data_IF_481515021710
#
_entry.id   IF_481515021710
#
_cell.length_a   1.000
_cell.length_b   1.000
_cell.length_c   1.000
_cell.angle_alpha   90.00
_cell.angle_beta   90.00
_cell.angle_gamma   90.00
#
_symmetry.space_group_name_H-M   'P 1'
#
loop_
_entity.id
_entity.type
_entity.pdbx_description
1 polymer ?
#
# COMPACT_ATOMS: atom_id res chain seq x y z
N UNK A 1 -29.73 -3.16 15.62
CA UNK A 1 -28.81 -4.04 15.81
C UNK A 1 -28.60 -4.39 14.36
N UNK A 2 -27.58 -4.70 13.86
CA UNK A 2 -27.45 -5.62 12.02
C UNK A 2 -27.70 -7.22 13.33
N UNK A 3 -28.73 -8.15 12.62
CA UNK A 3 -29.14 -9.13 13.11
C UNK A 3 -27.69 -10.23 12.52
N UNK A 4 -26.90 -10.46 13.73
CA UNK A 4 -26.11 -11.72 13.41
C UNK A 4 -26.72 -12.85 13.19
N UNK A 5 -25.86 -13.65 12.19
CA UNK A 5 -25.99 -15.03 11.78
C UNK A 5 -25.99 -16.05 13.49
N UNK A 6 -27.09 -16.44 13.35
CA UNK A 6 -27.33 -17.62 14.14
C UNK A 6 -25.54 -18.86 14.26
N UNK A 7 -25.35 -19.31 13.51
CA UNK A 7 -24.39 -20.10 12.96
C UNK A 7 -22.70 -19.43 13.55
N UNK A 8 -23.08 -18.26 12.90
CA UNK A 8 -21.83 -16.94 13.52
C UNK A 8 -21.69 -17.23 15.41
N UNK A 9 -22.32 -16.82 15.64
CA UNK A 9 -22.78 -16.58 17.22
C UNK A 9 -22.56 -17.75 17.78
N UNK A 10 -23.32 -19.21 17.73
CA UNK A 10 -22.89 -20.66 17.94
C UNK A 10 -21.21 -20.94 17.66
N UNK A 11 -20.48 -20.10 16.14
CA UNK A 11 -19.43 -20.47 16.78
C UNK A 11 -18.30 -19.78 17.41
N UNK A 12 -18.84 -18.22 17.69
CA UNK A 12 -17.83 -17.40 18.50
C UNK A 12 -18.14 -17.88 19.84
N UNK A 13 -19.43 -18.05 20.35
CA UNK A 13 -19.52 -19.24 21.69
C UNK A 13 -18.67 -20.04 21.98
N UNK A 14 -18.82 -21.38 21.20
CA UNK A 14 -17.46 -21.75 20.98
C UNK A 14 -16.26 -21.78 21.62
N UNK A 15 -15.91 -20.64 20.77
CA UNK A 15 -14.25 -20.53 20.76
C UNK A 15 -14.21 -19.42 21.98
N UNK A 16 -15.18 -18.51 22.38
CA UNK A 16 -14.74 -18.07 23.31
C UNK A 16 -15.18 -17.67 24.94
N UNK A 17 -16.43 -18.96 25.08
CA UNK A 17 -16.76 -19.31 25.81
C UNK A 17 -16.87 -17.93 27.35
N UNK A 18 -16.67 -17.97 27.90
CA UNK A 18 -16.92 -17.05 28.95
C UNK A 18 -16.69 -15.31 28.54
N UNK A 19 -16.12 -15.39 27.40
CA UNK A 19 -15.65 -13.54 26.82
C UNK A 19 -16.51 -13.63 26.13
N UNK A 20 -17.78 -14.33 25.44
CA UNK A 20 -18.38 -14.06 24.44
C UNK A 20 -19.44 -13.04 24.61
N UNK A 21 -19.77 -12.93 25.85
CA UNK A 21 -20.83 -11.67 26.04
C UNK A 21 -20.48 -10.12 26.51
N UNK A 22 -18.67 -10.55 26.69
CA UNK A 22 -17.97 -8.99 26.31
C UNK A 22 -17.75 -8.72 25.17
N UNK A 23 -17.35 -10.09 23.92
CA UNK A 23 -17.13 -10.24 22.45
C UNK A 23 -18.83 -9.12 21.70
N UNK A 24 -19.58 -9.52 22.30
CA UNK A 24 -21.09 -9.35 21.80
C UNK A 24 -21.55 -7.67 22.09
N UNK A 25 -21.06 -7.53 22.80
CA UNK A 25 -21.16 -6.14 23.71
C UNK A 25 -20.48 -5.16 22.84
N UNK A 26 -19.55 -5.38 22.06
CA UNK A 26 -18.61 -4.74 21.08
C UNK A 26 -19.08 -4.22 19.91
N UNK A 27 -20.22 -5.09 19.51
CA UNK A 27 -21.07 -4.41 18.32
C UNK A 27 -22.24 -3.61 18.74
N UNK A 28 -21.89 -3.35 20.09
CA UNK A 28 -23.17 -1.56 20.47
C UNK A 28 -21.56 -0.71 20.85
N UNK A 29 -20.74 -0.72 20.45
CA UNK A 29 -19.97 0.67 20.63
C UNK A 29 -19.58 1.39 19.08
N UNK A 30 -18.75 2.48 19.45
CA UNK A 30 -18.70 2.95 18.52
C UNK A 30 -17.89 2.54 17.61
N UNK A 31 -17.67 3.03 16.60
CA UNK A 31 -16.54 2.04 15.51
C UNK A 31 -14.83 3.45 16.04
N UNK A 32 -13.94 2.85 15.89
CA UNK A 32 -12.26 3.26 16.09
C UNK A 32 -11.62 3.60 14.53
N UNK A 33 -11.68 4.79 14.30
CA UNK A 33 -11.14 5.93 13.21
C UNK A 33 -9.56 5.27 13.34
N UNK A 34 -9.01 4.98 11.90
CA UNK A 34 -7.08 5.12 12.57
C UNK A 34 -7.01 5.78 10.64
N UNK A 35 -5.61 6.30 11.00
CA UNK A 35 -4.48 6.95 10.11
C UNK A 35 -3.37 6.28 10.38
N UNK A 36 -2.62 5.86 9.04
CA UNK A 36 -1.63 5.20 9.19
C UNK A 36 -0.39 6.62 8.23
N UNK A 37 0.86 7.27 8.74
CA UNK A 37 1.17 7.90 8.05
C UNK A 37 2.43 7.39 7.21
N UNK A 38 2.61 7.97 6.25
CA UNK A 38 3.48 7.81 5.33
C UNK A 38 4.56 8.15 5.59
N UNK A 39 5.61 7.00 6.10
CA UNK A 39 7.29 7.10 5.96
C UNK A 39 8.09 7.58 4.71
N UNK A 40 6.99 7.68 3.87
CA UNK A 40 8.48 7.87 2.55
C UNK A 40 8.40 9.14 2.72
N UNK A 41 6.87 9.87 3.04
CA UNK A 41 7.05 11.65 3.03
C UNK A 41 7.11 12.31 4.32
N UNK A 42 6.90 11.89 5.51
CA UNK A 42 7.42 12.04 6.87
C UNK A 42 7.86 11.46 7.43
N UNK A 43 9.08 12.25 7.86
CA UNK A 43 10.65 10.96 8.47
C UNK A 43 10.18 11.85 9.79
N UNK A 44 9.65 12.71 10.06
CA UNK A 44 9.40 13.41 11.75
C UNK A 44 8.03 12.96 12.30
N UNK A 45 7.70 12.23 13.09
CA UNK A 45 6.09 11.98 13.68
C UNK A 45 5.79 12.94 14.54
N UNK A 46 6.46 13.71 15.09
CA UNK A 46 6.34 14.21 16.26
C UNK A 46 6.28 16.02 15.67
N UNK A 47 6.83 16.08 14.48
CA UNK A 47 6.63 17.17 13.26
C UNK A 47 4.90 17.50 12.33
N UNK A 48 5.06 15.90 12.15
CA UNK A 48 3.39 15.54 11.60
C UNK A 48 2.37 16.02 12.50
N UNK A 49 1.88 15.65 14.15
CA UNK A 49 1.97 15.63 14.92
C UNK A 49 1.14 17.02 15.06
N UNK A 50 2.38 17.75 15.23
CA UNK A 50 2.35 19.51 15.43
C UNK A 50 1.60 20.19 13.87
N UNK A 51 1.40 19.88 12.62
CA UNK A 51 1.18 20.11 11.76
C UNK A 51 -0.46 19.85 11.20
N UNK A 52 -0.59 18.53 11.82
CA UNK A 52 -2.10 18.21 11.30
C UNK A 52 -2.93 18.53 12.18
N UNK A 53 -4.08 19.07 11.69
CA UNK A 53 -5.59 19.77 12.74
C UNK A 53 -6.49 18.61 12.93
N UNK A 54 -5.82 17.16 13.68
CA UNK A 54 -6.43 16.27 13.78
C UNK A 54 -6.24 15.93 15.46
N UNK A 55 -7.67 15.47 16.16
CA UNK A 55 -6.83 14.70 17.37
C UNK A 55 -6.62 13.73 17.30
N UNK A 56 -4.90 13.72 17.24
CA UNK A 56 -4.59 12.67 17.41
C UNK A 56 -4.33 11.84 18.59
N UNK A 57 -4.31 10.61 18.86
CA UNK A 57 -3.70 9.61 19.43
C UNK A 57 -3.03 8.32 18.63
N UNK A 58 -1.90 7.61 19.22
CA UNK A 58 -0.97 6.59 19.14
C UNK A 58 -1.93 5.42 19.32
N UNK A 59 -1.70 4.72 18.41
CA UNK A 59 -1.85 3.37 18.18
C UNK A 59 -0.88 2.29 19.01
N UNK A 60 -0.96 2.31 19.86
CA UNK A 60 0.39 2.10 20.83
C UNK A 60 1.17 0.65 19.91
N UNK A 61 0.53 -0.39 19.52
CA UNK A 61 0.56 -1.51 18.69
C UNK A 61 1.31 -1.12 17.01
N UNK A 62 1.22 0.03 16.63
CA UNK A 62 1.38 0.35 14.87
C UNK A 62 2.65 1.36 15.15
N UNK A 63 3.50 1.39 15.17
CA UNK A 63 4.65 2.60 15.01
C UNK A 63 4.49 4.18 14.34
N UNK A 64 3.95 3.82 13.23
CA UNK A 64 2.85 5.33 12.89
C UNK A 64 1.71 5.68 12.56
N UNK A 65 0.97 4.47 13.58
CA UNK A 65 -0.39 4.34 13.83
C UNK A 65 -1.26 5.25 14.07
N UNK A 66 -2.30 6.28 14.21
CA UNK A 66 -2.45 7.01 14.65
C UNK A 66 -4.42 6.46 14.97
N UNK A 67 -5.11 6.64 15.83
CA UNK A 67 -6.41 7.07 16.03
C UNK A 67 -6.52 8.57 15.66
N UNK A 68 -7.93 8.42 15.36
CA UNK A 68 -8.45 9.85 15.02
C UNK A 68 -9.96 10.06 15.33
N UNK A 69 -10.62 11.56 15.37
CA UNK A 69 -12.27 11.56 15.75
C UNK A 69 -12.76 11.60 14.29
N UNK A 70 -13.94 10.97 14.43
CA UNK A 70 -15.21 11.10 12.70
C UNK A 70 -15.09 12.32 12.36
N UNK A 71 -15.05 13.83 13.24
CA UNK A 71 -15.26 15.01 13.25
C UNK A 71 -14.14 15.59 12.98
N UNK A 72 -13.05 15.04 12.84
CA UNK A 72 -11.55 15.72 12.18
C UNK A 72 -11.38 14.99 10.49
N UNK A 73 -12.69 14.41 9.93
CA UNK A 73 -12.78 14.18 8.90
C UNK A 73 -11.13 14.58 7.99
N UNK A 74 -10.53 13.22 8.39
CA UNK A 74 -8.84 13.60 7.33
C UNK A 74 -9.01 13.68 6.08
N UNK A 75 -9.80 12.51 5.59
CA UNK A 75 -9.91 12.44 3.91
C UNK A 75 -10.42 13.74 2.76
N UNK A 76 -10.91 14.51 3.80
CA UNK A 76 -11.01 16.09 2.93
C UNK A 76 -10.23 16.40 3.22
N UNK A 77 -8.96 16.73 4.28
CA UNK A 77 -8.10 17.67 4.04
C UNK A 77 -6.82 17.38 3.05
N UNK A 78 -6.24 18.59 2.81
CA UNK A 78 -5.09 18.54 1.75
C UNK A 78 -4.14 17.85 1.81
N UNK A 79 -3.87 17.34 3.15
CA UNK A 79 -2.42 16.19 3.14
C UNK A 79 -2.94 14.96 2.49
N UNK A 80 -4.31 14.60 2.69
CA UNK A 80 -4.97 12.94 2.53
C UNK A 80 -4.34 13.11 0.78
N UNK A 81 -4.65 14.00 0.19
CA UNK A 81 -4.48 14.44 -1.44
C UNK A 81 -3.19 14.47 -1.59
N UNK A 82 -2.08 14.98 -0.63
CA UNK A 82 -0.54 14.58 -0.78
C UNK A 82 -0.15 13.60 -0.42
N UNK A 83 -0.65 12.69 0.04
CA UNK A 83 -0.65 11.33 0.44
C UNK A 83 0.12 10.97 1.58
N UNK A 84 0.07 11.77 2.36
CA UNK A 84 1.02 12.04 4.04
C UNK A 84 0.75 10.57 5.03
N UNK A 85 -0.90 10.32 4.57
CA UNK A 85 -1.35 9.24 5.40
C UNK A 85 -2.35 8.47 4.22
N UNK A 86 -3.02 6.85 5.10
CA UNK A 86 -3.37 6.03 4.42
C UNK A 86 -4.72 5.93 5.92
N UNK A 87 -5.47 6.18 5.34
CA UNK A 87 -7.33 5.67 6.65
C UNK A 87 -7.18 4.03 6.50
N UNK A 88 -7.14 3.68 7.72
CA UNK A 88 -7.38 1.92 7.70
C UNK A 88 -7.33 1.89 9.03
N UNK A 89 -8.41 0.50 9.12
CA UNK A 89 -8.89 0.02 10.63
C UNK A 89 -7.64 -0.28 10.99
N UNK A 90 -7.38 0.32 12.29
CA UNK A 90 -6.69 -0.05 13.23
C UNK A 90 -5.81 -1.47 13.57
N UNK A 91 -6.45 -2.34 13.59
CA UNK A 91 -6.34 -3.73 13.38
C UNK A 91 -5.77 -4.32 12.17
N UNK A 92 -6.21 -3.71 11.28
CA UNK A 92 -6.18 -3.71 9.38
C UNK A 92 -4.56 -3.58 9.47
N UNK A 93 -4.14 -2.16 10.66
CA UNK A 93 -2.50 -1.92 9.94
C UNK A 93 -1.68 -3.19 10.74
N UNK A 94 -1.93 -4.13 11.70
CA UNK A 94 -1.23 -4.91 11.96
C UNK A 94 -0.37 -5.78 11.09
N UNK A 95 -1.00 -6.77 10.40
CA UNK A 95 -0.12 -7.37 9.79
C UNK A 95 1.08 -6.75 8.74
N UNK A 96 0.53 -5.85 8.07
CA UNK A 96 2.05 -5.40 7.45
C UNK A 96 3.57 -4.73 8.11
N UNK A 97 2.76 -4.40 9.41
CA UNK A 97 3.89 -3.60 10.56
C UNK A 97 4.35 -5.13 10.70
N UNK A 98 3.81 -5.90 11.32
CA UNK A 98 4.51 -7.22 11.64
C UNK A 98 5.42 -8.47 10.83
N UNK A 99 5.40 -7.92 9.05
CA UNK A 99 6.51 -8.63 7.91
C UNK A 99 7.56 -7.83 7.85
N UNK A 100 8.64 -8.16 8.49
CA UNK A 100 9.76 -7.73 8.36
C UNK A 100 10.99 -7.19 7.20
N UNK A 101 10.42 -5.77 6.42
CA UNK A 101 10.70 -5.87 4.93
C UNK A 101 11.61 -4.32 5.41
N UNK A 102 12.77 -5.32 4.36
CA UNK A 102 14.10 -3.95 4.01
C UNK A 102 14.31 -3.40 2.72
N UNK A 103 15.08 -2.04 2.68
CA UNK A 103 15.55 -1.73 1.37
C UNK A 103 16.26 -3.05 0.77
N UNK A 104 15.78 -3.10 -0.72
CA UNK A 104 16.25 -3.71 -1.79
C UNK A 104 15.65 -5.42 -1.69
N UNK A 105 14.62 -5.63 -1.09
CA UNK A 105 13.98 -6.59 -1.05
C UNK A 105 13.42 -6.93 -2.45
N UNK A 106 12.52 -8.26 -2.79
CA UNK A 106 11.21 -8.16 -3.38
C UNK A 106 10.44 -8.92 -2.73
N UNK A 107 9.12 -8.03 -2.71
CA UNK A 107 8.01 -8.31 -1.85
C UNK A 107 7.06 -8.28 -2.80
N UNK A 108 6.19 -9.38 -2.25
CA UNK A 108 5.07 -9.24 -3.11
C UNK A 108 3.62 -9.39 -1.86
N UNK A 109 2.77 -8.41 -2.40
CA UNK A 109 1.31 -8.73 -2.17
C UNK A 109 0.53 -9.15 -2.68
N UNK A 110 0.28 -10.20 -2.45
CA UNK A 110 -1.01 -11.08 -3.40
C UNK A 110 -2.16 -10.86 -3.60
N UNK A 111 -2.85 -10.06 -2.50
CA UNK A 111 -4.24 -10.07 -2.46
C UNK A 111 -4.23 -8.23 -2.04
N UNK A 112 -3.86 -7.81 -2.58
CA UNK A 112 -3.30 -5.99 -2.15
C UNK A 112 -4.23 -5.20 -2.19
N UNK A 113 -5.36 -5.05 -2.78
CA UNK A 113 -6.66 -4.19 -2.80
C UNK A 113 -7.05 -4.11 -1.71
N UNK A 114 -7.42 -2.55 -1.31
CA UNK A 114 -7.49 -1.91 -2.26
C UNK A 114 -5.70 -1.14 -1.62
N UNK A 115 -4.98 -1.19 -1.14
CA UNK A 115 -3.47 -0.81 -1.17
C UNK A 115 -3.05 -0.36 0.40
N UNK A 116 -3.53 -0.87 1.58
CA UNK A 116 -3.34 -0.35 2.61
C UNK A 116 -1.93 -0.93 2.97
N UNK A 117 -1.94 -2.75 3.14
CA UNK A 117 -0.61 -3.15 3.39
C UNK A 117 0.47 -3.17 2.55
N UNK A 118 -0.20 -2.55 1.02
CA UNK A 118 1.04 -2.82 -0.03
C UNK A 118 1.76 -1.15 0.07
N UNK A 119 0.88 -0.21 0.24
CA UNK A 119 1.41 1.24 0.42
C UNK A 119 2.59 1.09 1.64
N UNK A 120 2.13 0.27 2.81
CA UNK A 120 2.88 -0.08 4.36
C UNK A 120 4.42 -0.44 3.36
N UNK A 121 4.31 -2.15 3.15
CA UNK A 121 5.53 -2.35 2.65
C UNK A 121 6.12 -1.70 1.63
N UNK A 122 5.26 -0.86 0.86
CA UNK A 122 6.46 -0.08 -0.62
C UNK A 122 7.05 0.80 0.36
N UNK A 123 6.39 1.54 1.47
CA UNK A 123 7.06 2.58 2.32
C UNK A 123 8.43 2.09 2.73
N UNK A 124 8.07 0.60 3.67
CA UNK A 124 9.42 0.08 3.70
C UNK A 124 10.56 -0.15 2.89
N UNK A 125 10.35 -0.38 1.83
CA UNK A 125 11.39 -0.89 0.82
C UNK A 125 11.83 0.92 0.63
N UNK A 126 11.61 1.79 1.21
CA UNK A 126 12.33 3.02 0.92
C UNK A 126 12.66 3.49 -0.59
N UNK A 127 11.75 2.84 -1.89
CA UNK A 127 12.26 3.07 -3.06
C UNK A 127 13.38 2.26 -3.83
N UNK A 128 13.83 0.99 -3.11
CA UNK A 128 14.62 0.08 -3.58
C UNK A 128 13.83 -1.40 -3.54
N UNK A 129 14.65 -2.09 -4.59
CA UNK A 129 14.37 -3.63 -4.36
C UNK A 129 13.15 -3.23 -5.32
N UNK A 130 11.76 -4.13 -5.00
CA UNK A 130 10.34 -4.44 -5.63
C UNK A 130 9.60 -4.55 -4.97
N UNK A 131 7.75 -3.76 -4.92
CA UNK A 131 6.94 -4.28 -4.61
C UNK A 131 6.17 -4.64 -6.04
N UNK A 132 5.67 -5.78 -5.88
CA UNK A 132 4.93 -6.23 -6.58
C UNK A 132 3.25 -6.85 -6.12
N UNK A 133 2.59 -5.46 -6.34
CA UNK A 133 1.25 -5.79 -5.85
C UNK A 133 0.27 -6.56 -6.48
N UNK A 134 -0.39 -7.39 -6.78
CA UNK A 134 -1.32 -8.00 -7.30
C UNK A 134 -3.25 -7.93 -6.73
N UNK A 135 -3.82 -7.94 -7.51
CA UNK A 135 -5.11 -8.07 -7.08
C UNK A 135 -5.92 -8.87 -8.41
N UNK A 136 -6.22 -9.72 -8.17
CA UNK A 136 -7.30 -10.44 -9.01
C UNK A 136 -8.46 -9.79 -9.77
N UNK A 137 -9.23 -8.91 -9.21
CA UNK A 137 -9.76 -8.47 -10.10
C UNK A 137 -9.41 -6.87 -10.05
N UNK A 138 -9.33 -6.79 -11.60
CA UNK A 138 -9.42 -5.66 -12.88
C UNK A 138 -9.70 -4.43 -12.22
N UNK A 139 -10.87 -4.21 -11.20
CA UNK A 139 -11.72 -2.84 -11.03
C UNK A 139 -11.22 -2.37 -9.11
N UNK A 140 -10.91 -3.33 -9.09
CA UNK A 140 -9.74 -3.12 -7.70
C UNK A 140 -8.49 -2.93 -7.86
N UNK A 141 -8.18 -3.80 -8.86
CA UNK A 141 -6.80 -2.99 -8.82
C UNK A 141 -6.38 -2.19 -9.44
N UNK A 142 -7.31 -0.96 -10.05
CA UNK A 142 -7.05 0.50 -10.35
C UNK A 142 -7.25 1.37 -9.58
N UNK A 143 -7.92 1.07 -8.21
CA UNK A 143 -7.73 1.26 -6.50
C UNK A 143 -6.66 1.75 -5.92
N UNK A 144 -5.85 0.33 -5.98
CA UNK A 144 -4.89 -0.10 -5.86
C UNK A 144 -3.91 0.70 -6.03
N UNK A 145 -3.40 0.71 -7.63
CA UNK A 145 -2.57 1.43 -8.62
C UNK A 145 -2.58 2.94 -7.92
N UNK A 146 -3.95 3.64 -8.22
CA UNK A 146 -4.01 5.08 -7.40
C UNK A 146 -3.17 5.12 -5.88
N UNK A 147 -3.50 4.09 -5.17
CA UNK A 147 -3.18 4.58 -3.49
C UNK A 147 -1.42 4.62 -3.84
N UNK A 148 -1.14 3.35 -4.78
CA UNK A 148 0.72 3.27 -4.56
C UNK A 148 0.91 4.55 -5.08
N UNK A 149 0.38 4.98 -6.17
CA UNK A 149 0.82 6.00 -6.85
C UNK A 149 0.88 7.73 -6.04
N UNK A 150 -0.76 7.62 -4.86
CA UNK A 150 -0.56 8.89 -3.87
C UNK A 150 0.35 8.87 -2.86
N UNK A 151 0.80 7.68 -2.70
CA UNK A 151 1.81 7.08 -1.75
C UNK A 151 3.58 8.05 -2.33
N UNK A 152 3.45 7.80 -3.62
CA UNK A 152 4.82 7.92 -4.04
C UNK A 152 5.47 6.93 -4.37
N UNK A 153 4.90 5.50 -4.48
CA UNK A 153 5.70 4.26 -4.44
C UNK A 153 6.56 4.43 -5.94
N UNK A 154 7.86 4.60 -5.90
CA UNK A 154 8.71 5.10 -6.98
C UNK A 154 8.85 2.92 -7.72
N UNK A 155 8.92 2.41 -7.33
CA UNK A 155 9.70 0.48 -7.17
C UNK A 155 8.40 -0.22 -6.96
N UNK A 156 7.16 -0.08 -7.57
CA UNK A 156 5.98 -1.14 -7.95
C UNK A 156 6.01 -1.47 -9.02
N UNK A 157 5.12 -2.84 -9.62
CA UNK A 157 4.38 -2.86 -10.21
C UNK A 157 2.81 -3.39 -10.03
N UNK A 158 2.17 -3.25 -10.78
CA UNK A 158 0.83 -3.18 -10.42
C UNK A 158 0.48 -5.04 -11.37
N UNK A 159 -0.20 -5.94 -10.71
CA UNK A 159 -0.85 -7.19 -12.04
C UNK A 159 -2.19 -7.32 -11.52
N UNK A 160 -2.79 -7.92 -12.28
CA UNK A 160 -4.37 -8.34 -12.61
C UNK A 160 -4.31 -10.14 -12.61
N UNK A 161 -4.13 -10.60 -12.39
CA UNK A 161 -3.92 -12.34 -12.03
C UNK A 161 -4.08 -12.81 -11.43
N UNK A 162 -4.23 -14.41 -11.68
CA UNK A 162 -4.55 -15.55 -10.61
C UNK A 162 -3.45 -15.94 -9.91
N UNK A 163 -3.36 -16.15 -8.70
CA UNK A 163 -2.04 -16.96 -7.81
C UNK A 163 -0.99 -17.69 -8.49
N UNK A 164 -1.77 -18.58 -8.64
CA UNK A 164 -0.74 -19.78 -10.12
C UNK A 164 -0.56 -19.58 -10.60
N UNK A 165 -0.72 -18.43 -12.22
CA UNK A 165 -0.17 -17.96 -13.28
C UNK A 165 1.25 -16.97 -12.15
N UNK A 166 1.15 -16.26 -11.74
CA UNK A 166 2.18 -15.99 -10.87
C UNK A 166 3.13 -16.84 -10.31
N UNK A 167 2.98 -17.81 -9.53
CA UNK A 167 3.44 -19.34 -8.97
C UNK A 167 4.60 -19.71 -9.99
N UNK A 168 4.16 -20.19 -11.17
CA UNK A 168 4.94 -20.38 -12.55
C UNK A 168 5.71 -19.17 -12.72
N UNK A 169 5.76 -18.24 -12.87
CA UNK A 169 6.27 -16.98 -13.32
C UNK A 169 7.60 -16.63 -12.51
N UNK A 170 7.24 -16.77 -10.91
CA UNK A 170 8.41 -16.66 -10.00
C UNK A 170 8.62 -17.50 -8.96
N UNK A 171 8.75 -18.73 -9.34
CA UNK A 171 9.12 -19.44 -8.62
C UNK A 171 10.51 -19.40 -7.80
N UNK A 172 10.41 -19.47 -6.27
CA UNK A 172 11.51 -19.07 -5.33
C UNK A 172 12.03 -17.70 -5.32
N UNK A 173 11.31 -16.82 -5.85
CA UNK A 173 11.45 -15.09 -6.30
C UNK A 173 11.36 -13.99 -5.13
N UNK A 174 10.74 -14.47 -4.70
CA UNK A 174 10.10 -13.08 -3.24
C UNK A 174 10.84 -13.29 -2.00
N UNK A 175 11.09 -12.57 -1.30
CA UNK A 175 12.30 -12.49 -0.15
C UNK A 175 11.02 -12.74 1.31
N UNK A 176 9.89 -11.76 1.09
CA UNK A 176 8.74 -11.25 1.61
C UNK A 176 7.40 -11.74 0.94
N UNK A 177 6.71 -12.27 1.19
CA UNK A 177 4.94 -11.98 1.04
C UNK A 177 4.25 -11.88 1.83
N UNK A 178 3.16 -11.02 1.29
CA UNK A 178 2.05 -10.71 2.08
C UNK A 178 0.74 -11.26 1.14
N UNK A 179 -0.05 -12.18 2.34
CA UNK A 179 -0.91 -13.04 2.35
C UNK A 179 -2.37 -12.20 2.68
N UNK A 180 -2.80 -11.14 2.23
CA UNK A 180 -4.11 -10.44 3.29
C UNK A 180 -5.66 -11.59 2.69
N UNK A 181 -5.70 -12.72 2.68
CA UNK A 181 -6.71 -12.88 2.10
C UNK A 181 -7.70 -12.66 1.85
N UNK A 182 -8.38 -13.18 0.92
CA UNK A 182 -10.14 -12.91 0.41
C UNK A 182 -10.71 -13.96 1.85
N UNK A 183 -11.42 -13.65 2.32
CA UNK A 183 -12.42 -14.36 3.21
C UNK A 183 -13.90 -14.00 3.66
N UNK A 184 -14.51 -14.80 4.67
CA UNK A 184 -15.91 -13.97 4.98
C UNK A 184 -16.11 -12.77 5.98
N UNK A 185 -15.19 -12.04 6.14
CA UNK A 185 -15.15 -10.53 6.70
C UNK A 185 -15.95 -10.66 8.40
N UNK A 186 -15.81 -11.65 8.61
CA UNK A 186 -16.62 -11.76 10.44
C UNK A 186 -16.11 -10.58 11.11
N UNK A 187 -15.14 -10.22 10.82
CA UNK A 187 -14.44 -8.75 11.79
C UNK A 187 -15.00 -7.47 11.19
N UNK A 188 -15.90 -7.60 9.78
CA UNK A 188 -16.17 -6.12 9.33
C UNK A 188 -18.05 -6.53 9.55
N UNK A 189 -18.41 -7.00 10.21
CA UNK A 189 -20.27 -7.06 10.31
C UNK A 189 -20.31 -5.50 10.90
N UNK A 190 -19.67 -5.59 12.11
CA UNK A 190 -19.97 -4.27 12.77
C UNK A 190 -19.54 -3.10 11.45
N UNK A 191 -18.92 -3.02 10.69
CA UNK A 191 -18.73 -1.84 9.80
C UNK A 191 -19.34 -1.57 8.92
N UNK A 192 -20.00 -2.99 8.14
CA UNK A 192 -20.63 -2.77 6.61
C UNK A 192 -21.50 -3.97 6.66
N UNK A 193 -22.58 -4.04 7.32
CA UNK A 193 -23.62 -5.14 7.39
C UNK A 193 -23.78 -5.53 6.03
N UNK A 194 -23.52 -4.99 4.74
CA UNK A 194 -23.63 -6.05 3.69
C UNK A 194 -22.94 -7.28 3.66
N UNK A 195 -21.36 -7.31 4.31
CA UNK A 195 -21.08 -8.58 4.44
C UNK A 195 -21.43 -9.41 5.11
N UNK A 196 -22.34 -8.87 6.43
CA UNK A 196 -23.47 -10.05 6.72
C UNK A 196 -24.29 -10.90 5.61
N UNK A 197 -25.15 -10.38 4.35
CA UNK A 197 -25.58 -11.10 3.45
C UNK A 197 -24.22 -11.80 2.69
N UNK A 198 -23.35 -11.31 2.74
CA UNK A 198 -22.71 -11.93 1.64
C UNK A 198 -21.85 -13.08 2.15
N UNK A 199 -21.55 -13.11 3.82
CA UNK A 199 -21.16 -14.60 4.86
C UNK A 199 -22.66 -15.26 4.51
N UNK A 200 -23.60 -15.06 4.52
CA UNK A 200 -24.71 -16.05 4.59
C UNK A 200 -24.62 -16.97 3.45
N UNK A 201 -24.62 -16.22 2.20
CA UNK A 201 -24.37 -16.56 0.81
C UNK A 201 -23.33 -17.53 0.86
N UNK A 202 -22.24 -17.30 0.99
CA UNK A 202 -20.98 -18.03 0.87
C UNK A 202 -20.10 -18.68 2.13
N UNK A 203 -20.39 -17.93 3.01
CA UNK A 203 -19.72 -18.52 4.38
C UNK A 203 -18.04 -19.06 4.50
N UNK A 204 -17.91 -19.13 5.91
CA UNK A 204 -15.84 -19.89 5.62
C UNK A 204 -16.30 -20.91 4.69
N UNK A 205 -16.60 -21.85 4.59
CA UNK A 205 -16.06 -23.15 3.74
C UNK A 205 -15.42 -22.67 2.70
N UNK A 206 -16.17 -21.76 2.06
CA UNK A 206 -16.19 -21.53 0.36
C UNK A 206 -14.33 -20.90 0.65
N UNK A 207 -14.36 -19.78 1.47
CA UNK A 207 -13.12 -18.88 1.80
C UNK A 207 -12.12 -19.69 2.22
N UNK A 208 -12.19 -20.66 2.89
CA UNK A 208 -11.38 -21.62 3.56
C UNK A 208 -11.01 -22.47 2.09
N UNK A 209 -11.60 -23.02 1.07
CA UNK A 209 -10.98 -23.94 0.10
C UNK A 209 -10.21 -22.73 -0.64
N UNK A 210 -10.74 -21.70 -1.39
CA UNK A 210 -9.89 -20.70 -1.63
C UNK A 210 -7.98 -19.74 -1.00
N UNK A 211 -8.60 -19.93 0.02
CA UNK A 211 -7.19 -19.14 0.75
C UNK A 211 -6.19 -20.56 0.99
N UNK A 212 -6.81 -21.99 0.97
CA UNK A 212 -5.95 -23.09 0.78
C UNK A 212 -5.13 -22.91 -0.36
N UNK A 213 -5.43 -22.55 -1.81
CA UNK A 213 -4.56 -22.74 -3.11
C UNK A 213 -3.94 -21.70 -2.58
N UNK A 214 -4.44 -20.61 -2.38
CA UNK A 214 -3.74 -19.10 -2.58
C UNK A 214 -2.11 -19.05 -1.66
N UNK A 215 -2.61 -19.89 -0.69
CA UNK A 215 -1.17 -20.08 0.51
C UNK A 215 0.12 -21.02 -0.21
N UNK A 216 -0.47 -22.51 -0.38
CA UNK A 216 0.47 -22.95 -1.22
C UNK A 216 1.26 -22.65 -2.78
N UNK A 217 0.33 -21.80 -3.34
CA UNK A 217 1.12 -20.56 -4.29
C UNK A 217 1.91 -19.79 -3.97
N UNK A 218 1.72 -19.35 -2.83
CA UNK A 218 2.03 -18.11 -2.28
C UNK A 218 3.67 -18.54 -1.59
N UNK A 219 3.86 -19.88 -1.36
CA UNK A 219 4.67 -20.85 -0.49
C UNK A 219 5.83 -21.45 -2.16
N UNK A 220 5.52 -21.34 -2.63
CA UNK A 220 6.05 -21.70 -4.13
C UNK A 220 6.86 -20.48 -4.73
N UNK A 221 6.18 -19.84 -4.40
CA UNK A 221 6.77 -18.13 -5.04
C UNK A 221 7.86 -17.45 -3.98
N UNK A 222 7.74 -17.60 -2.80
CA UNK A 222 8.77 -17.70 -1.71
C UNK A 222 10.16 -18.05 -2.19
N UNK A 223 11.26 -17.45 -1.58
CA UNK A 223 12.74 -17.80 -1.79
C UNK A 223 13.15 -18.53 -0.27
N UNK A 224 14.04 -19.70 -0.36
CA UNK A 224 13.88 -20.26 0.77
C UNK A 224 15.19 -18.85 1.58
N UNK A 225 14.34 -19.33 3.20
CA UNK A 225 15.14 -17.99 4.16
C UNK A 225 14.05 -16.90 4.05
N UNK A 226 13.24 -17.14 3.08
CA UNK A 226 12.29 -16.29 2.96
C UNK A 226 11.11 -16.00 4.19
N UNK A 227 9.97 -15.10 4.22
CA UNK A 227 8.80 -15.04 4.97
C UNK A 227 7.70 -14.75 4.39
N UNK A 228 6.88 -14.99 5.06
CA UNK A 228 5.20 -15.15 4.68
C UNK A 228 4.70 -14.54 5.91
N UNK A 229 3.73 -13.71 5.34
CA UNK A 229 2.64 -13.29 6.47
C UNK A 229 1.29 -13.14 6.30
N UNK A 230 0.39 -14.34 6.57
CA UNK A 230 -1.01 -14.75 6.13
C UNK A 230 -1.86 -14.20 7.07
N UNK A 231 -2.71 -13.18 6.83
CA UNK A 231 -4.19 -12.65 7.60
C UNK A 231 -5.48 -12.62 6.89
N UNK A 232 -6.38 -12.68 8.06
CA UNK A 232 -7.72 -12.78 7.48
C UNK A 232 -8.33 -11.68 8.59
N UNK A 233 -9.08 -10.84 7.82
CA UNK A 233 -10.29 -10.11 9.14
C UNK A 233 -12.32 -10.93 9.43
N UNK A 234 -11.44 -12.30 9.49
CA UNK A 234 -12.48 -13.09 9.80
C UNK A 234 -11.92 -13.93 11.40
N UNK A 235 -12.87 -14.53 11.95
CA UNK A 235 -12.58 -15.16 13.15
C UNK A 235 -12.44 -16.41 13.17
N UNK A 236 -13.34 -16.87 12.15
CA UNK A 236 -13.11 -18.72 11.37
C UNK A 236 -12.33 -19.53 11.69
N UNK A 237 -12.35 -20.19 12.39
CA UNK A 237 -10.93 -21.14 12.66
C UNK A 237 -10.50 -22.20 11.15
N UNK A 238 -11.50 -22.18 10.70
CA UNK A 238 -11.75 -23.05 9.18
C UNK A 238 -10.48 -22.62 8.26
N UNK A 239 -11.45 -20.70 8.35
CA UNK A 239 -10.02 -20.01 7.42
C UNK A 239 -9.04 -19.35 7.48
N UNK A 240 -8.95 -19.78 9.34
CA UNK A 240 -7.20 -19.38 9.71
C UNK A 240 -6.42 -20.65 10.41
N UNK A 241 -6.63 -21.14 11.36
CA UNK A 241 -5.81 -22.04 11.84
C UNK A 241 -5.71 -23.55 11.26
N UNK A 242 -6.91 -23.41 10.14
CA UNK A 242 -6.68 -24.88 9.54
C UNK A 242 -6.16 -24.48 7.94
N UNK A 243 -6.36 -23.57 7.85
CA UNK A 243 -5.33 -23.01 6.52
C UNK A 243 -4.34 -22.97 6.54
N UNK A 244 -3.55 -22.59 7.96
CA UNK A 244 -2.15 -22.74 8.41
C UNK A 244 -1.82 -24.23 8.36
N UNK A 245 -2.35 -25.22 8.92
CA UNK A 245 -2.35 -26.45 9.18
C UNK A 245 -2.45 -27.33 7.92
N UNK A 246 -3.03 -26.86 7.31
CA UNK A 246 -2.85 -27.28 5.52
C UNK A 246 -2.21 -26.94 4.56
N UNK A 247 -1.42 -25.56 5.35
CA UNK A 247 -0.14 -25.24 4.22
C UNK A 247 0.94 -26.08 4.88
N UNK A 248 1.05 -25.95 6.38
CA UNK A 248 2.43 -27.02 7.01
C UNK A 248 2.21 -28.11 6.33
N UNK A 249 1.17 -28.95 6.35
CA UNK A 249 1.29 -30.25 6.04
C UNK A 249 1.49 -30.89 4.45
N UNK A 250 1.61 -29.71 3.29
CA UNK A 250 1.60 -29.77 2.12
C UNK A 250 2.87 -28.92 1.79
N UNK A 251 3.37 -28.38 2.68
CA UNK A 251 4.86 -27.59 2.54
C UNK A 251 5.99 -27.70 3.47
N UNK A 252 6.18 -29.08 3.96
CA UNK A 252 7.09 -29.23 5.38
C UNK A 252 8.22 -28.43 5.27
N UNK A 253 8.54 -27.65 4.63
CA UNK A 253 10.16 -26.52 4.39
C UNK A 253 9.33 -25.20 4.85
N UNK A 254 7.81 -25.00 5.29
CA UNK A 254 7.64 -23.85 5.97
C UNK A 254 7.32 -24.62 7.47
N UNK A 255 7.42 -22.92 7.98
CA UNK A 255 7.51 -23.15 10.10
C UNK A 255 6.63 -21.79 10.36
N UNK A 256 6.05 -21.96 11.22
CA UNK A 256 5.04 -20.81 11.80
C UNK A 256 6.48 -20.32 12.60
N UNK A 257 6.87 -19.22 12.85
CA UNK A 257 7.79 -18.17 13.71
C UNK A 257 6.72 -17.39 14.45
N UNK A 258 7.58 -17.11 15.70
CA UNK A 258 7.01 -15.89 16.41
C UNK A 258 6.72 -14.84 15.63
N UNK A 259 6.36 -13.51 16.02
CA UNK A 259 6.25 -12.32 15.19
C UNK A 259 6.07 -11.12 17.26
N UNK A 260 6.46 -9.88 16.66
CA UNK A 260 6.54 -9.11 17.69
C UNK A 260 5.17 -8.95 18.32
N UNK A 261 5.08 -9.09 19.49
CA UNK A 261 3.95 -9.34 20.44
C UNK A 261 3.32 -8.12 21.00
N UNK A 262 2.02 -8.07 21.24
CA UNK A 262 1.37 -6.85 22.10
C UNK A 262 0.75 -7.37 23.33
N UNK A 263 0.56 -7.02 24.27
CA UNK A 263 -0.52 -7.46 25.42
C UNK A 263 -1.90 -7.64 25.09
N UNK A 264 -2.42 -7.02 24.11
CA UNK A 264 -4.05 -7.41 23.54
C UNK A 264 -3.98 -8.60 22.61
N UNK A 265 -2.94 -9.33 22.15
CA UNK A 265 -2.78 -10.32 21.25
C UNK A 265 -3.24 -11.90 21.81
N UNK A 266 -4.12 -11.85 21.24
CA UNK A 266 -4.02 -13.67 21.85
C UNK A 266 -3.27 -14.97 20.94
N UNK A 267 -3.22 -16.03 21.63
CA UNK A 267 -2.95 -17.10 20.75
C UNK A 267 -3.91 -17.86 19.97
N UNK A 268 -3.16 -18.19 18.77
CA UNK A 268 -4.16 -19.10 17.70
C UNK A 268 -4.63 -20.15 18.16
N UNK A 269 -5.74 -20.75 18.04
CA UNK A 269 -6.24 -21.85 18.09
C UNK A 269 -5.72 -23.25 18.08
N UNK A 270 -5.87 -24.31 19.03
CA UNK A 270 -5.07 -25.73 18.99
C UNK A 270 -6.25 -26.73 18.57
N UNK A 271 -7.14 -26.28 18.72
CA UNK A 271 -8.48 -27.10 18.05
C UNK A 271 -9.19 -26.64 17.85
N UNK A 272 -10.93 -27.31 17.32
CA UNK A 272 -12.19 -26.32 16.98
C UNK A 272 -12.63 -27.49 16.77
N UNK A 273 -14.46 -27.77 17.57
CA UNK A 273 -15.37 -28.81 17.65
C UNK A 273 -14.38 -30.07 17.32
N UNK A 274 -14.07 -30.56 17.48
CA UNK A 274 -13.14 -31.75 17.64
C UNK A 274 -11.72 -31.97 17.32
N UNK A 275 -12.17 -31.04 15.94
CA UNK A 275 -10.92 -30.79 14.62
C UNK A 275 -9.46 -30.34 15.64
N UNK A 276 -8.26 -31.32 15.72
CA UNK A 276 -6.81 -30.56 16.20
C UNK A 276 -6.18 -29.89 15.15
N UNK A 277 -5.30 -28.69 15.26
CA UNK A 277 -4.82 -27.98 14.36
C UNK A 277 -3.58 -28.38 14.55
N UNK A 278 -2.54 -28.11 13.53
CA UNK A 278 -0.78 -28.18 13.85
C UNK A 278 -0.57 -27.20 15.44
N UNK A 279 0.33 -28.29 16.17
CA UNK A 279 1.02 -27.71 17.30
C UNK A 279 1.68 -26.22 17.10
N UNK A 280 2.09 -25.51 16.17
CA UNK A 280 2.35 -24.45 16.38
C UNK A 280 1.50 -23.19 15.75
N UNK A 281 0.32 -23.52 15.50
CA UNK A 281 -0.51 -22.79 15.37
C UNK A 281 -1.00 -21.74 17.17
N UNK A 282 -0.38 -22.27 17.90
CA UNK A 282 0.29 -21.10 19.23
C UNK A 282 0.66 -19.99 18.79
N UNK A 283 1.51 -19.78 18.15
CA UNK A 283 2.33 -18.57 17.33
C UNK A 283 1.38 -17.87 16.64
N UNK A 284 0.57 -18.53 16.38
CA UNK A 284 -0.32 -17.19 15.23
C UNK A 284 -0.90 -16.28 16.16
N UNK A 285 -1.30 -14.90 16.05
CA UNK A 285 -2.17 -14.55 16.89
C UNK A 285 -3.14 -13.74 16.26
N UNK A 286 -4.35 -13.38 17.06
CA UNK A 286 -5.64 -13.28 16.95
C UNK A 286 -5.85 -11.99 17.99
N UNK A 287 -6.36 -10.65 17.23
CA UNK A 287 -7.06 -9.72 17.64
C UNK A 287 -8.23 -9.62 17.68
N UNK A 288 -8.76 -9.36 19.08
CA UNK A 288 -10.05 -9.27 19.47
C UNK A 288 -11.00 -7.78 19.77
N UNK A 289 -12.14 -7.72 19.07
CA UNK A 289 -12.66 -6.08 19.09
C UNK A 289 -12.40 -6.03 21.33
N UNK A 290 -13.07 -7.19 21.37
CA UNK A 290 -13.36 -6.97 23.24
C UNK A 290 -11.70 -6.53 24.13
N UNK A 291 -10.94 -7.14 23.55
CA UNK A 291 -9.32 -6.87 23.78
C UNK A 291 -8.91 -6.25 23.81
N UNK A 292 -9.22 -5.30 22.35
CA UNK A 292 -8.10 -4.05 21.58
C UNK A 292 -9.09 -3.26 20.69
N UNK A 293 -8.71 -2.05 20.68
CA UNK A 293 -9.71 -0.84 20.24
C UNK A 293 -9.16 -1.08 18.44
N UNK A 294 -10.56 -2.08 17.64
CA UNK A 294 -9.93 -2.63 16.42
C UNK A 294 -11.23 -3.74 16.19
N UNK A 295 -11.31 -3.85 14.82
CA UNK A 295 -12.32 -4.72 14.41
C UNK A 295 -12.01 -6.22 14.44
N UNK A 296 -10.64 -6.88 14.78
CA UNK A 296 -10.26 -8.00 14.76
C UNK A 296 -9.41 -8.32 13.48
N UNK A 297 -8.44 -9.23 13.73
CA UNK A 297 -7.64 -10.23 12.61
C UNK A 297 -7.23 -10.88 13.42
N UNK A 298 -7.04 -12.29 12.10
CA UNK A 298 -5.89 -12.97 12.34
C UNK A 298 -5.24 -12.89 11.61
N UNK A 299 -3.54 -13.73 12.02
CA UNK A 299 -2.36 -13.13 12.06
C UNK A 299 -0.92 -14.26 12.19
N UNK A 300 -0.80 -15.05 11.29
CA UNK A 300 0.44 -16.01 11.19
C UNK A 300 2.08 -15.56 10.23
N UNK A 301 2.92 -15.74 10.99
CA UNK A 301 4.21 -15.32 10.41
C UNK A 301 5.04 -16.80 10.23
N UNK A 302 5.63 -16.57 8.64
CA UNK A 302 5.47 -18.18 8.52
C UNK A 302 7.00 -17.77 7.80
N UNK A 303 8.10 -18.84 7.72
CA UNK A 303 9.30 -18.79 7.33
C UNK A 303 9.38 -20.32 6.33
N UNK A 304 10.18 -20.13 5.71
CA UNK A 304 10.66 -21.20 4.54
C UNK A 304 11.93 -21.31 4.97
N UNK A 305 12.36 -22.61 5.30
CA UNK A 305 13.54 -22.76 5.63
C UNK A 305 14.65 -23.03 4.86
N UNK A 306 16.05 -22.38 4.91
CA UNK A 306 16.91 -22.58 4.06
C UNK A 306 17.59 -24.31 3.83
N UNK A 307 17.52 -23.96 2.31
CA UNK A 307 18.57 -25.28 1.93
C UNK A 307 19.78 -24.46 1.20
N UNK A 308 20.71 -23.89 2.01
CA UNK A 308 22.21 -23.11 1.60
C UNK A 308 21.90 -23.03 0.05
N UNK A 309 21.46 -21.53 0.14
CA UNK A 309 21.77 -20.77 -0.84
C UNK A 309 22.25 -19.05 -0.55
N UNK A 310 23.27 -18.66 -1.09
CA UNK A 310 23.70 -17.00 -1.01
C UNK A 310 22.70 -16.36 -2.31
N UNK A 311 22.21 -15.73 -2.05
CA UNK A 311 21.65 -14.30 -2.89
C UNK A 311 22.80 -13.75 -3.52
N UNK A 312 23.00 -13.79 -4.40
CA UNK A 312 23.70 -12.11 -5.31
C UNK A 312 23.04 -11.00 -4.73
N UNK A 313 23.42 -9.79 -4.27
CA UNK A 313 23.43 -8.65 -4.07
C UNK A 313 23.08 -7.93 -4.98
N UNK A 314 21.90 -7.21 -5.92
CA UNK A 314 22.13 -6.52 -6.60
C UNK A 314 23.19 -5.75 -6.57
N UNK A 315 23.83 -5.52 -7.60
CA UNK A 315 24.97 -3.89 -7.43
C UNK A 315 23.93 -2.51 -7.72
N UNK A 316 23.57 -1.80 -6.92
CA UNK A 316 23.48 -0.57 -7.50
C UNK A 316 23.69 0.21 -8.27
N UNK A 317 23.03 0.60 -9.57
CA UNK A 317 23.29 1.41 -10.52
C UNK A 317 23.30 2.86 -10.03
N UNK A 318 24.28 3.75 -10.53
CA UNK A 318 24.88 5.18 -10.29
C UNK A 318 23.70 5.58 -11.27
N UNK A 319 23.07 6.80 -10.27
CA UNK A 319 22.12 7.76 -10.53
C UNK A 319 23.07 8.90 -11.41
N UNK A 320 22.72 9.18 -12.66
CA UNK A 320 23.59 10.06 -13.28
C UNK A 320 22.57 11.37 -13.89
N UNK A 321 24.01 12.84 -13.88
CA UNK A 321 23.51 14.15 -14.17
C UNK A 321 23.35 14.07 -15.82
N UNK A 322 22.13 14.65 -16.02
CA UNK A 322 21.39 14.73 -17.70
C UNK A 322 21.27 13.13 -18.30
N UNK A 323 20.66 12.56 -17.35
CA UNK A 323 20.96 10.94 -17.94
C UNK A 323 19.71 11.22 -19.35
N UNK A 324 19.22 12.11 -19.85
CA UNK A 324 18.44 12.07 -20.77
C UNK A 324 19.38 12.07 -22.33
N UNK A 325 20.40 12.44 -21.60
CA UNK A 325 21.58 12.42 -22.96
C UNK A 325 21.87 11.39 -23.62
N UNK A 326 22.19 10.31 -22.63
CA UNK A 326 22.40 8.59 -22.61
C UNK A 326 21.00 8.08 -23.02
N UNK A 327 20.04 8.55 -23.23
CA UNK A 327 19.10 7.79 -23.17
C UNK A 327 18.69 8.19 -24.79
N UNK A 328 18.55 9.45 -25.31
CA UNK A 328 18.11 10.02 -26.22
C UNK A 328 19.42 10.78 -27.15
N UNK A 329 20.56 10.78 -26.73
CA UNK A 329 21.81 11.56 -27.47
C UNK A 329 21.44 13.05 -27.41
N UNK A 330 22.21 14.22 -27.34
CA UNK A 330 22.71 15.26 -26.72
C UNK A 330 21.58 16.49 -28.18
N UNK A 331 21.08 16.14 -29.12
CA UNK A 331 20.74 16.91 -30.02
C UNK A 331 19.28 16.34 -30.58
N UNK A 332 18.95 15.74 -30.08
CA UNK A 332 17.51 14.88 -30.21
C UNK A 332 16.67 15.89 -29.65
N UNK A 333 15.19 16.41 -30.42
CA UNK A 333 14.22 16.91 -29.68
C UNK A 333 13.52 16.57 -28.38
N UNK A 334 13.73 14.98 -27.97
CA UNK A 334 12.96 14.61 -26.91
C UNK A 334 14.06 14.94 -26.00
N UNK A 335 15.58 14.78 -26.10
CA UNK A 335 16.46 15.20 -25.29
C UNK A 335 16.13 16.81 -24.83
N UNK A 336 16.31 17.50 -25.81
CA UNK A 336 15.65 19.01 -25.09
C UNK A 336 13.92 19.38 -24.41
N UNK A 337 13.35 18.43 -24.82
CA UNK A 337 11.99 18.29 -24.13
C UNK A 337 12.46 18.47 -22.85
N UNK A 338 12.92 16.94 -22.63
CA UNK A 338 13.20 16.35 -21.05
C UNK A 338 14.23 17.42 -20.07
N UNK A 339 15.57 18.08 -21.41
CA UNK A 339 16.36 18.85 -20.37
C UNK A 339 15.76 20.02 -19.65
N UNK A 340 14.76 20.74 -20.71
CA UNK A 340 13.65 21.49 -19.95
C UNK A 340 12.51 21.30 -18.73
N UNK A 341 12.51 20.25 -18.61
CA UNK A 341 11.96 19.87 -17.59
C UNK A 341 12.83 18.97 -16.77
N UNK A 342 13.70 18.31 -16.56
CA UNK A 342 14.54 17.69 -15.62
C UNK A 342 15.78 18.86 -15.36
N UNK A 343 15.97 19.49 -15.85
CA UNK A 343 17.16 20.65 -15.36
C UNK A 343 16.56 20.95 -14.38
N UNK A 344 15.47 21.47 -14.24
CA UNK A 344 14.54 21.68 -12.71
C UNK A 344 14.55 20.13 -11.78
N UNK A 345 14.38 19.38 -11.75
CA UNK A 345 13.98 18.08 -11.46
C UNK A 345 15.58 17.32 -10.65
N UNK A 346 15.40 17.03 -9.08
CA UNK A 346 17.47 16.56 -8.79
C UNK A 346 16.64 15.27 -8.42
N UNK A 347 15.41 14.53 -8.97
CA UNK A 347 15.41 13.23 -8.46
C UNK A 347 16.52 12.23 -9.31
N UNK A 348 16.74 11.45 -8.54
CA UNK A 348 18.03 10.87 -9.04
C UNK A 348 18.02 9.63 -9.80
N UNK A 349 18.31 9.81 -11.23
CA UNK A 349 17.87 8.95 -11.73
C UNK A 349 19.18 7.82 -12.72
N UNK A 350 19.09 6.63 -12.79
CA UNK A 350 19.71 6.02 -13.90
C UNK A 350 19.36 5.44 -15.11
N UNK A 351 20.47 6.20 -16.03
CA UNK A 351 19.52 5.86 -17.44
C UNK A 351 19.55 4.97 -17.18
N UNK A 352 20.10 3.25 -17.01
CA UNK A 352 19.50 2.21 -17.62
C UNK A 352 18.37 1.53 -17.20
N UNK A 353 17.69 2.23 -15.98
CA UNK A 353 16.33 2.12 -15.73
C UNK A 353 15.76 2.82 -16.00
N UNK A 354 15.92 3.72 -17.32
CA UNK A 354 14.36 4.32 -17.79
C UNK A 354 14.10 3.22 -18.58
N UNK A 355 13.12 3.68 -19.30
CA UNK A 355 12.29 2.54 -20.18
C UNK A 355 11.27 3.75 -21.15
N UNK A 356 11.27 3.50 -22.47
CA UNK A 356 10.59 4.20 -23.47
C UNK A 356 9.77 3.31 -24.51
N UNK A 357 8.09 3.12 -23.91
CA UNK A 357 6.90 2.79 -24.33
C UNK A 357 6.23 3.19 -25.25
N UNK A 358 6.07 3.65 -26.63
CA UNK A 358 6.18 4.71 -27.24
C UNK A 358 6.25 5.87 -26.84
N UNK A 359 5.47 6.56 -26.39
CA UNK A 359 5.34 8.20 -25.54
C UNK A 359 5.31 7.78 -24.34
N UNK A 360 5.74 7.05 -24.05
CA UNK A 360 5.45 7.01 -21.83
C UNK A 360 7.22 6.37 -21.99
N UNK A 361 7.02 7.18 -20.40
CA UNK A 361 8.47 7.31 -19.98
C UNK A 361 8.47 6.72 -18.52
N UNK A 362 9.22 5.31 -18.52
CA UNK A 362 8.74 4.87 -17.02
C UNK A 362 10.09 4.69 -16.24
N UNK A 363 10.67 4.91 -14.83
CA UNK A 363 11.67 4.77 -14.63
C UNK A 363 11.61 3.55 -13.13
N UNK A 364 11.89 2.01 -14.01
CA UNK A 364 11.99 0.66 -13.43
C UNK A 364 12.77 0.46 -12.02
N UNK A 365 12.48 -0.55 -11.71
CA UNK A 365 12.98 -0.94 -10.57
C UNK A 365 14.56 -1.51 -10.63
N UNK A 366 15.13 -1.50 -9.72
CA UNK A 366 16.59 -2.19 -9.88
C UNK A 366 16.52 -3.51 -9.85
N UNK A 367 15.97 -4.39 -10.24
CA UNK A 367 15.25 -5.60 -10.05
C UNK A 367 15.19 -6.22 -11.64
N UNK A 368 15.43 -7.14 -12.10
CA UNK A 368 14.90 -8.03 -13.23
C UNK A 368 13.60 -8.64 -12.98
N UNK A 369 12.65 -8.60 -13.66
CA UNK A 369 11.45 -8.60 -13.47
C UNK A 369 10.75 -9.63 -14.79
N UNK A 370 10.33 -10.92 -14.26
CA UNK A 370 9.73 -11.84 -15.34
C UNK A 370 8.48 -11.38 -15.45
N UNK A 371 8.11 -10.85 -16.62
CA UNK A 371 6.90 -10.15 -16.78
C UNK A 371 6.19 -10.60 -18.43
N UNK A 372 6.64 -11.66 -19.41
CA UNK A 372 6.25 -12.37 -20.08
C UNK A 372 5.08 -13.15 -19.96
N UNK A 373 3.58 -12.69 -20.67
CA UNK A 373 2.47 -13.22 -20.49
C UNK A 373 1.72 -13.09 -19.37
N UNK A 374 1.90 -11.76 -18.24
CA UNK A 374 1.18 -11.65 -16.92
C UNK A 374 0.83 -10.30 -17.36
N UNK A 375 -0.67 -9.43 -17.09
CA UNK A 375 -1.02 -8.18 -17.76
C UNK A 375 -0.80 -7.41 -16.20
N UNK A 376 0.26 -6.73 -16.81
CA UNK A 376 0.54 -5.08 -15.51
C UNK A 376 -0.66 -4.67 -16.00
N UNK A 377 -0.96 -3.11 -15.06
CA UNK A 377 -1.71 -2.04 -14.94
C UNK A 377 -0.41 -0.88 -14.58
N UNK A 378 0.59 -1.28 -14.31
CA UNK A 378 1.59 -0.81 -14.12
C UNK A 378 3.10 -1.13 -14.15
N UNK A 379 3.82 -1.07 -14.82
CA UNK A 379 5.56 -1.54 -14.39
C UNK A 379 6.59 0.37 -13.78
N UNK A 380 6.73 -0.24 -12.39
CA UNK A 380 7.60 0.80 -12.11
C UNK A 380 6.59 2.38 -12.28
N UNK A 381 7.67 3.38 -12.10
CA UNK A 381 7.17 5.18 -11.79
C UNK A 381 6.89 5.22 -13.36
N UNK A 382 5.47 5.31 -13.55
CA UNK A 382 5.26 5.99 -14.89
C UNK A 382 5.66 7.95 -14.36
N UNK A 383 6.38 8.35 -15.36
CA UNK A 383 7.24 9.73 -15.28
C UNK A 383 6.56 10.52 -16.10
N UNK A 384 6.06 10.36 -17.12
CA UNK A 384 5.01 11.11 -18.59
C UNK A 384 5.51 11.10 -19.50
N UNK A 385 4.79 11.34 -20.52
CA UNK A 385 4.93 11.68 -22.18
C UNK A 385 5.81 12.31 -22.65
N UNK A 386 5.93 11.86 -23.35
CA UNK A 386 7.14 12.66 -24.53
C UNK A 386 6.45 13.18 -26.08
N UNK A 387 5.74 13.97 -26.14
CA UNK A 387 5.22 14.63 -27.48
C UNK A 387 6.25 15.29 -27.96
N UNK A 388 6.62 15.31 -29.47
CA UNK A 388 6.81 15.98 -30.51
C UNK A 388 7.99 16.47 -29.56
N UNK A 389 7.73 17.46 -29.42
CA UNK A 389 8.87 18.93 -29.04
C UNK A 389 8.78 19.03 -26.67
N UNK A 390 8.02 18.61 -26.62
CA UNK A 390 7.31 18.59 -25.32
C UNK A 390 7.46 17.32 -24.06
N UNK A 391 7.66 17.29 -22.81
CA UNK A 391 7.68 16.63 -21.88
C UNK A 391 6.35 17.09 -21.05
N UNK A 392 5.39 16.17 -20.91
CA UNK A 392 4.12 16.44 -19.80
C UNK A 392 4.48 15.57 -18.75
N UNK A 393 4.58 16.30 -17.64
CA UNK A 393 4.92 15.39 -16.57
C UNK A 393 3.87 14.74 -16.00
N UNK A 394 3.98 12.99 -15.31
CA UNK A 394 2.65 12.67 -15.04
C UNK A 394 2.46 12.56 -13.39
N UNK A 395 1.02 12.89 -12.84
CA UNK A 395 1.01 12.82 -11.64
C UNK A 395 1.93 12.00 -10.54
N UNK A 396 1.91 10.45 -10.71
CA UNK A 396 3.12 9.54 -10.16
C UNK A 396 4.47 10.44 -10.19
N UNK A 397 5.00 10.88 -11.16
CA UNK A 397 6.35 11.81 -11.00
C UNK A 397 5.77 13.11 -10.17
N UNK A 398 4.68 13.45 -10.06
CA UNK A 398 4.63 14.85 -8.42
C UNK A 398 4.80 14.39 -7.35
N UNK A 399 3.98 12.95 -7.45
CA UNK A 399 3.41 12.87 -5.92
C UNK A 399 4.96 11.86 -5.43
N UNK A 400 5.76 11.15 -6.42
CA UNK A 400 7.59 10.70 -5.55
C UNK A 400 8.32 11.46 -5.71
N UNK A 401 7.99 12.61 -6.40
CA UNK A 401 9.03 14.09 -5.61
C UNK A 401 8.67 14.13 -4.26
N UNK A 402 10.01 14.80 -3.72
CA UNK A 402 9.96 15.87 -2.31
C UNK A 402 9.81 16.82 -2.81
N UNK A 403 9.24 17.81 -2.52
CA UNK A 403 9.18 19.49 -2.62
C UNK A 403 10.51 19.98 -2.84
N UNK A 404 11.98 19.38 -2.28
CA UNK A 404 13.18 19.40 -2.16
C UNK A 404 14.17 19.57 -3.96
N UNK A 405 13.19 18.02 -4.23
CA UNK A 405 13.42 17.60 -5.77
C UNK A 405 13.59 18.44 -6.88
N UNK A 406 12.55 20.13 -6.38
CA UNK A 406 11.89 20.23 -7.74
C UNK A 406 12.38 21.80 -7.17
N UNK A 407 12.99 22.85 -8.44
CA UNK A 407 13.33 23.82 -7.78
C UNK A 407 11.99 25.16 -8.28
N UNK A 408 11.58 24.64 -8.86
CA UNK A 408 9.63 25.66 -9.53
C UNK A 408 8.99 25.20 -8.39
N UNK A 409 8.54 25.77 -7.49
CA UNK A 409 7.62 24.79 -6.61
C UNK A 409 6.90 26.59 -6.04
N UNK A 410 5.36 25.94 -6.35
CA UNK A 410 4.49 27.25 -5.96
C UNK A 410 3.47 26.34 -4.68
N UNK A 411 3.73 27.01 -3.17
CA UNK A 411 3.40 26.10 -2.21
C UNK A 411 2.31 26.76 -1.65
N UNK A 412 1.44 26.76 -0.91
CA UNK A 412 -0.08 26.77 -0.42
C UNK A 412 0.15 26.61 1.06
N UNK A 413 -0.61 26.85 1.50
CA UNK A 413 -0.96 26.53 3.27
C UNK A 413 -2.13 25.94 3.09
N UNK A 414 -2.64 24.87 3.74
CA UNK A 414 -4.00 23.97 3.49
C UNK A 414 -4.98 24.78 3.97
N UNK A 415 -5.01 26.24 4.40
CA UNK A 415 -6.26 26.68 4.48
C UNK A 415 -5.96 27.71 3.19
N UNK A 416 -5.88 27.52 2.58
CA UNK A 416 -5.74 28.51 0.83
C UNK A 416 -6.73 28.19 0.30
N UNK A 417 -8.09 28.78 0.02
CA UNK A 417 -8.97 28.46 -0.69
C UNK A 417 -8.52 28.03 -2.38
N UNK A 418 -7.41 28.11 -2.96
CA UNK A 418 -7.00 27.89 -4.35
C UNK A 418 -7.29 26.40 -4.17
N UNK A 419 -6.25 25.64 -3.05
CA UNK A 419 -6.63 23.98 -2.75
C UNK A 419 -7.84 23.24 -3.61
N UNK A 420 -8.70 23.74 -3.26
CA UNK A 420 -9.98 23.21 -3.64
C UNK A 420 -10.19 23.88 -5.05
N UNK A 421 -9.74 24.61 -5.75
CA UNK A 421 -9.78 24.90 -6.95
C UNK A 421 -8.64 23.79 -7.63
N UNK A 422 -7.51 24.25 -7.33
CA UNK A 422 -7.07 22.99 -8.02
C UNK A 422 -7.29 21.94 -7.51
N UNK A 423 -7.73 21.16 -7.17
CA UNK A 423 -8.31 19.82 -6.65
C UNK A 423 -9.45 19.40 -8.04
N UNK A 424 -10.27 20.80 -8.48
CA UNK A 424 -11.16 20.79 -9.29
C UNK A 424 -10.55 20.63 -10.97
N UNK A 425 -9.33 20.97 -11.13
CA UNK A 425 -8.91 21.20 -11.88
C UNK A 425 -8.96 22.62 -12.43
N UNK A 426 -8.94 23.99 -11.87
CA UNK A 426 -9.30 24.98 -12.24
C UNK A 426 -8.09 25.81 -12.49
N UNK A 427 -8.18 26.75 -13.48
CA UNK A 427 -7.01 27.61 -13.56
C UNK A 427 -6.66 28.59 -12.25
N UNK A 428 -5.52 28.98 -11.71
CA UNK A 428 -5.29 29.39 -10.30
C UNK A 428 -4.69 30.80 -10.55
N UNK A 429 -5.03 31.90 -10.05
CA UNK A 429 -4.16 33.08 -10.21
C UNK A 429 -3.12 33.06 -9.24
N UNK A 430 -2.25 33.12 -9.43
CA UNK A 430 -0.82 32.96 -8.40
C UNK A 430 0.40 34.16 -9.03
N UNK A 431 -0.39 35.64 -8.80
CA UNK A 431 0.60 36.52 -9.42
C UNK A 431 1.43 36.91 -7.80
N UNK A 432 0.50 36.49 -6.83
CA UNK A 432 0.96 36.79 -5.27
C UNK A 432 1.80 36.16 -5.48
N UNK A 433 2.19 34.59 -5.64
CA UNK A 433 3.37 33.79 -5.19
C UNK A 433 4.63 33.92 -6.00
N UNK A 434 4.26 34.90 -7.36
CA UNK A 434 5.58 35.05 -7.95
C UNK A 434 6.08 36.38 -8.22
N UNK A 435 5.49 37.26 -7.34
CA UNK A 435 5.41 38.86 -7.25
C UNK A 435 7.21 39.19 -7.28
N UNK A 436 8.41 38.48 -6.68
CA UNK A 436 9.67 38.45 -7.09
C UNK A 436 10.17 37.94 -8.03
N UNK A 437 9.49 37.12 -9.29
CA UNK A 437 9.84 36.85 -10.33
C UNK A 437 8.73 36.40 -11.53
N UNK A 438 8.43 37.56 -11.61
CA UNK A 438 7.02 37.96 -12.36
C UNK A 438 7.53 37.29 -14.02
N UNK A 439 8.35 37.30 -14.76
CA UNK A 439 8.36 36.30 -15.44
C UNK A 439 8.72 35.27 -15.59
N UNK A 440 8.49 34.51 -14.56
CA UNK A 440 8.94 32.88 -14.11
C UNK A 440 7.74 32.32 -14.86
N UNK A 441 8.03 31.21 -15.60
CA UNK A 441 6.69 30.29 -16.72
C UNK A 441 7.74 29.04 -16.49
N UNK A 442 6.41 27.99 -16.98
CA UNK A 442 7.31 26.90 -17.19
C UNK A 442 6.23 25.99 -16.34
N UNK A 443 6.58 24.74 -15.94
CA UNK A 443 5.96 23.54 -15.02
C UNK A 443 6.38 24.24 -13.27
N UNK A 444 5.67 23.76 -12.87
CA UNK A 444 5.71 24.32 -11.80
C UNK A 444 4.93 22.97 -10.56
N UNK A 445 5.48 22.30 -9.37
CA UNK A 445 5.75 21.96 -8.84
C UNK A 445 4.23 22.41 -7.76
N UNK A 446 3.33 21.71 -7.56
CA UNK A 446 2.08 22.72 -6.79
C UNK A 446 2.73 21.56 -5.50
N UNK A 447 2.75 22.14 -4.18
CA UNK A 447 3.25 21.85 -2.77
C UNK A 447 1.47 22.14 -1.74
N UNK A 448 1.60 21.49 -0.98
CA UNK A 448 1.10 22.18 0.31
C UNK A 448 1.92 21.54 1.27
N UNK A 449 2.61 22.76 2.26
CA UNK A 449 3.27 22.84 3.18
C UNK A 449 4.71 22.28 3.06
N UNK A 450 5.02 22.46 1.89
CA UNK A 450 6.22 21.50 0.59
C UNK A 450 5.76 20.21 0.71
N UNK A 451 4.83 19.78 0.78
CA UNK A 451 4.29 18.66 0.34
C UNK A 451 3.70 18.27 -0.93
N UNK A 452 4.06 17.79 -1.88
CA UNK A 452 3.48 17.66 -3.43
C UNK A 452 2.00 17.23 -3.85
N UNK A 453 1.70 18.00 -4.28
CA UNK A 453 -0.03 17.79 -4.55
C UNK A 453 -0.28 17.34 -6.26
N UNK A 454 0.76 18.13 -7.30
CA UNK A 454 0.76 17.84 -8.66
C UNK A 454 1.61 18.62 -9.21
N UNK A 455 1.19 18.76 -10.72
CA UNK A 455 1.73 19.99 -11.68
C UNK A 455 0.85 20.74 -12.02
N UNK A 456 1.33 22.01 -12.12
CA UNK A 456 0.83 23.60 -13.19
C UNK A 456 2.00 23.78 -14.14
N UNK A 457 1.54 24.87 -15.50
CA UNK A 457 2.23 25.26 -16.10
C UNK A 457 1.22 26.99 -16.03
N UNK A 458 2.71 27.24 -15.78
CA UNK A 458 2.72 28.94 -15.50
C UNK A 458 3.31 29.81 -16.54
N UNK A 459 2.16 30.57 -16.23
CA UNK A 459 2.44 31.59 -17.37
C UNK A 459 1.65 33.09 -16.93
N UNK A 460 2.23 34.25 -16.77
CA UNK A 460 1.72 35.60 -16.93
C UNK A 460 1.39 35.77 -15.20
N UNK A 461 1.26 35.15 -14.16
CA UNK A 461 0.84 34.79 -13.21
C UNK A 461 -0.38 33.87 -13.04
N UNK A 462 -0.40 33.00 -14.13
CA UNK A 462 -1.81 32.46 -14.15
C UNK A 462 -1.18 30.73 -14.39
N UNK A 463 -1.43 29.78 -13.13
CA UNK A 463 -1.38 28.20 -13.19
C UNK A 463 -2.36 27.75 -14.09
N UNK A 464 -2.27 27.24 -15.49
CA UNK A 464 -2.79 26.60 -15.91
C UNK A 464 -2.62 25.00 -14.76
N UNK A 465 -4.00 24.31 -14.67
CA UNK A 465 -3.79 23.18 -13.92
C UNK A 465 -3.51 22.47 -14.53
N UNK A 466 -2.98 20.94 -14.18
CA UNK A 466 -2.65 19.78 -14.40
C UNK A 466 -2.85 18.56 -13.73
N UNK A 467 -3.80 18.72 -12.83
CA UNK A 467 -4.47 17.82 -11.63
C UNK A 467 -4.86 17.15 -12.58
N UNK A 468 -4.89 15.59 -12.99
CA UNK A 468 -5.79 14.89 -13.83
C UNK A 468 -7.27 14.10 -13.47
N UNK A 469 -8.21 14.27 -14.18
CA UNK A 469 -9.68 14.28 -14.47
C UNK A 469 -10.01 13.39 -13.53
N UNK A 470 -9.33 12.10 -13.97
CA UNK A 470 -9.85 11.09 -12.79
C UNK A 470 -9.21 10.66 -11.51
N UNK A 471 -8.41 12.34 -10.68
CA UNK A 471 -8.43 12.51 -9.51
C UNK A 471 -8.51 13.71 -9.09
N UNK A 472 -9.72 14.13 -9.91
CA UNK A 472 -10.29 15.48 -9.43
C UNK A 472 -11.99 14.94 -8.42
N UNK A 473 -11.78 16.14 -7.79
CA UNK A 473 -13.19 16.11 -7.06
C UNK A 473 -14.48 16.06 -7.36
N UNK A 474 -15.30 15.12 -7.78
CA UNK A 474 -16.24 15.58 -8.30
C UNK A 474 -17.15 16.14 -7.23
N UNK A 475 -18.25 17.35 -7.53
CA UNK A 475 -19.00 17.90 -6.86
C UNK A 475 -20.40 16.81 -6.00
#
# INVERSE_FOLDING_TARGET
>A
MADLPQSFLESMQDILKEDFEVFLSCFQRERQYGLRINTLKINDLEEFERIAPFHLKKIPWIPNGYFYEEQDAPARHPFYRAGLYYLQEPSAMTPASRLPVFPGERVLDLCAAPGGKATQLGAALKGEGLLLANEISRSRAKALLRNLELFGIKNSFVTSEAPHKLAERYPEYFHKIMVDAPCSGEGMFRKNPAVIDAWQEKGPEYFSKIQRDIVVHAADMLMPGGMMFYSTCTFSPLENEKTITHLLSVRPEMEVVPMEEYEGFSEGLLSYRGEAFHESCRLCRRIWPHRMHGEGHFMALLHKKEERSQTPVSKKQPAQDRWWEKVFGRNKEESKALEAFFSHCQMPVAPQRVEVRKENLYYMPDVEVKGKGLYFLRNGLFMGELKKKRFEPSQPLALALSGKEFDQVLDFSPEDGRLERYFRGETLDVADLVREDPKRKGWQLVTVNGYPLGFGKLSSGLLKNKYPAGWRKHN
#
